data_IF_022129160619
#
_entry.id   IF_022129160619
#
_cell.length_a   1.000
_cell.length_b   1.000
_cell.length_c   1.000
_cell.angle_alpha   90.00
_cell.angle_beta   90.00
_cell.angle_gamma   90.00
#
_symmetry.space_group_name_H-M   'P 1'
#
loop_
_entity.id
_entity.type
_entity.pdbx_description
1 polymer ?
#
# COMPACT_ATOMS: atom_id res chain seq x y z
N UNK A 1 -1.58 -6.19 10.63
CA UNK A 1 -2.36 -5.64 9.23
C UNK A 1 -3.27 -5.54 9.12
N UNK A 2 -3.69 -7.00 8.79
CA UNK A 2 -4.94 -7.33 8.61
C UNK A 2 -6.47 -6.84 9.02
N UNK A 3 -6.00 -6.62 10.77
CA UNK A 3 -6.84 -5.91 11.28
C UNK A 3 -7.76 -4.48 11.58
N UNK A 4 -6.25 -3.71 11.09
CA UNK A 4 -6.67 -2.47 10.04
C UNK A 4 -7.62 -2.33 9.07
N UNK A 5 -8.40 -3.40 8.57
CA UNK A 5 -9.57 -3.44 7.65
C UNK A 5 -10.83 -2.30 8.33
N UNK A 6 -11.23 -2.96 9.81
CA UNK A 6 -12.20 -2.53 10.71
C UNK A 6 -11.75 -0.48 10.60
N UNK A 7 -10.89 -0.26 10.99
CA UNK A 7 -10.66 1.54 10.92
C UNK A 7 -10.80 1.59 8.94
N UNK A 8 -10.74 0.95 8.27
CA UNK A 8 -10.99 1.51 7.05
C UNK A 8 -12.04 1.05 6.48
N UNK A 9 -13.02 0.35 7.06
CA UNK A 9 -14.33 0.53 6.85
C UNK A 9 -15.19 1.75 7.33
N UNK A 10 -14.57 2.51 8.71
CA UNK A 10 -14.90 3.66 8.99
C UNK A 10 -14.25 4.82 8.47
N UNK A 11 -13.80 4.87 7.14
CA UNK A 11 -12.67 5.70 6.50
C UNK A 11 -11.47 6.40 8.05
N UNK A 12 -11.28 5.55 8.89
CA UNK A 12 -9.80 5.92 9.16
C UNK A 12 -9.08 5.12 9.22
N UNK A 13 -8.27 5.71 8.17
CA UNK A 13 -7.16 5.32 6.79
C UNK A 13 -6.09 5.52 7.44
N UNK A 14 -5.40 6.59 8.35
CA UNK A 14 -4.39 6.65 9.11
C UNK A 14 -3.33 6.23 9.59
N UNK A 15 -4.37 5.17 10.53
CA UNK A 15 -3.38 4.14 11.53
C UNK A 15 -2.83 2.74 10.49
N UNK A 16 -4.14 2.71 8.82
CA UNK A 16 -3.08 1.62 8.33
C UNK A 16 -1.77 2.27 7.34
N UNK A 17 -1.76 3.48 7.35
CA UNK A 17 -1.09 3.90 6.44
C UNK A 17 0.61 3.78 7.30
N UNK A 18 0.33 4.58 8.71
CA UNK A 18 1.13 4.31 9.59
C UNK A 18 1.33 2.75 10.17
N UNK A 19 1.04 1.91 10.09
CA UNK A 19 1.28 0.55 10.00
C UNK A 19 2.14 0.02 8.99
N UNK A 20 1.64 0.02 7.91
CA UNK A 20 2.25 -0.12 6.48
C UNK A 20 3.82 0.24 6.22
N UNK A 21 4.19 1.77 7.38
CA UNK A 21 5.51 2.65 6.85
C UNK A 21 6.07 1.47 7.76
N UNK A 22 5.95 1.16 9.57
CA UNK A 22 6.65 0.42 10.14
C UNK A 22 6.81 -1.22 9.09
N UNK A 23 6.16 -1.21 8.27
CA UNK A 23 6.31 -2.75 8.35
C UNK A 23 6.95 -2.75 6.56
N UNK A 24 7.64 -1.92 6.16
CA UNK A 24 8.43 -1.75 5.14
C UNK A 24 9.53 -2.80 4.79
N UNK A 25 10.05 -3.24 5.46
CA UNK A 25 10.92 -3.38 5.66
C UNK A 25 11.22 -4.95 6.66
N UNK A 26 9.69 -5.75 6.75
CA UNK A 26 9.34 -7.18 6.91
C UNK A 26 10.04 -8.08 6.38
N UNK A 27 10.72 -9.39 6.48
CA UNK A 27 11.41 -10.42 5.89
C UNK A 27 10.65 -11.39 5.27
N UNK A 28 8.63 -11.13 6.16
CA UNK A 28 8.02 -12.42 5.39
C UNK A 28 7.07 -11.89 3.82
N UNK A 29 7.39 -13.04 3.15
CA UNK A 29 6.44 -12.51 1.71
C UNK A 29 4.67 -12.37 2.04
N UNK A 30 4.27 -13.28 3.00
CA UNK A 30 3.17 -12.95 3.98
C UNK A 30 2.72 -11.71 4.39
N UNK A 31 3.79 -11.08 4.70
CA UNK A 31 3.42 -9.91 5.60
C UNK A 31 3.48 -8.55 4.88
N UNK A 32 4.09 -8.71 3.35
CA UNK A 32 4.02 -8.13 1.98
C UNK A 32 2.81 -7.78 1.59
N UNK A 33 2.18 -9.04 0.77
CA UNK A 33 0.63 -9.43 0.85
C UNK A 33 -0.32 -8.48 1.47
N UNK A 34 -0.25 -9.16 2.91
CA UNK A 34 -1.16 -8.26 3.71
C UNK A 34 -1.09 -6.74 3.82
N UNK A 35 0.03 -6.57 3.58
CA UNK A 35 0.20 -4.95 3.26
C UNK A 35 -0.16 -4.20 2.49
N UNK A 36 -0.02 -4.98 1.27
CA UNK A 36 -0.51 -4.33 -0.03
C UNK A 36 -1.76 -4.44 -0.10
N UNK A 37 -2.40 -5.68 0.08
CA UNK A 37 -3.86 -5.76 0.23
C UNK A 37 -4.73 -4.08 1.16
N UNK A 38 -4.17 -4.29 2.39
CA UNK A 38 -4.91 -3.08 3.50
C UNK A 38 -4.45 -1.43 2.48
N UNK A 39 -3.00 -1.18 2.07
CA UNK A 39 -2.87 -0.34 1.17
C UNK A 39 -3.87 -0.21 0.04
N UNK A 40 -4.48 -0.71 -0.67
CA UNK A 40 -4.93 -0.72 -1.65
C UNK A 40 -6.03 -0.49 -1.15
N UNK A 41 -6.77 -1.35 0.00
CA UNK A 41 -8.18 -0.69 0.22
C UNK A 41 -8.26 0.39 0.66
N UNK A 42 -7.46 0.73 1.57
CA UNK A 42 -7.47 1.89 2.49
C UNK A 42 -7.19 2.58 0.97
N UNK A 43 -6.31 2.68 -0.33
CA UNK A 43 -6.47 3.60 -1.41
C UNK A 43 -8.00 3.61 -2.02
N UNK A 44 -8.72 2.96 -1.84
CA UNK A 44 -9.57 2.54 -2.17
C UNK A 44 -10.69 3.62 -2.03
N UNK A 45 -10.85 3.78 -0.78
CA UNK A 45 -11.48 5.28 0.15
C UNK A 45 -10.87 6.30 -0.70
N UNK A 46 -9.28 6.72 -0.37
CA UNK A 46 -8.44 8.07 -1.03
C UNK A 46 -7.17 7.41 -2.00
N UNK A 47 -7.67 7.75 -2.70
CA UNK A 47 -6.49 7.48 -4.09
C UNK A 47 -5.42 8.30 -3.77
N UNK A 48 -5.11 9.64 -3.71
CA UNK A 48 -4.59 10.75 -3.27
C UNK A 48 -3.45 10.12 -1.91
N UNK A 49 -4.40 9.92 -0.88
CA UNK A 49 -3.50 9.59 0.39
C UNK A 49 -2.46 8.63 -0.19
N UNK A 50 -3.00 7.47 -0.84
CA UNK A 50 -2.06 6.19 -1.52
C UNK A 50 -1.36 6.39 -2.14
N UNK A 51 -1.09 7.15 -3.18
CA UNK A 51 -0.09 8.08 -4.09
C UNK A 51 1.00 8.29 -3.61
N UNK A 52 0.78 9.70 -2.41
CA UNK A 52 1.51 10.27 -1.48
C UNK A 52 1.91 9.17 -0.74
N UNK A 53 1.76 8.05 -0.23
CA UNK A 53 2.31 6.72 0.46
C UNK A 53 3.51 6.09 -0.30
N UNK A 54 3.42 6.21 -1.03
CA UNK A 54 3.62 5.41 -2.68
C UNK A 54 5.29 6.41 -2.91
N UNK A 55 4.70 7.09 -3.22
CA UNK A 55 5.66 8.40 -3.70
C UNK A 55 6.81 8.86 -2.39
N UNK A 56 6.19 8.44 -1.44
CA UNK A 56 7.55 9.12 -0.57
C UNK A 56 8.57 7.60 0.23
N UNK A 57 7.20 6.67 -0.32
CA UNK A 57 7.97 5.05 0.48
C UNK A 57 8.17 3.87 -0.63
N UNK A 58 8.31 4.58 -2.10
CA UNK A 58 8.53 3.69 -2.94
C UNK A 58 9.76 2.59 -3.10
N UNK A 59 11.00 3.25 -2.83
CA UNK A 59 12.20 2.86 -2.70
C UNK A 59 12.81 2.06 -1.89
N UNK A 60 11.59 1.87 -0.66
CA UNK A 60 12.08 0.66 0.54
C UNK A 60 10.83 -0.37 0.35
N UNK A 61 9.80 0.12 -0.22
CA UNK A 61 8.92 -0.88 -0.01
C UNK A 61 9.61 -2.56 -1.73
N UNK A 62 8.86 -3.54 -0.74
CA UNK A 62 9.57 -4.91 -1.31
C UNK A 62 8.42 -4.73 -2.35
N UNK A 63 8.98 -5.57 -3.68
CA UNK A 63 8.11 -5.27 -5.22
C UNK A 63 7.28 -6.11 -4.88
N UNK A 64 6.98 -7.01 -4.25
CA UNK A 64 5.48 -7.76 -3.90
C UNK A 64 4.73 -7.05 -3.13
N UNK A 65 5.09 -6.00 -2.19
CA UNK A 65 4.00 -5.47 -1.37
C UNK A 65 3.63 -4.59 -2.41
N UNK A 66 4.44 -3.56 -3.48
CA UNK A 66 3.92 -2.34 -4.06
C UNK A 66 2.76 -3.02 -5.41
N UNK A 67 3.25 -4.02 -5.99
CA UNK A 67 2.16 -4.94 -6.99
C UNK A 67 0.70 -4.99 -6.19
N UNK A 68 0.76 -5.40 -5.40
CA UNK A 68 -0.48 -5.46 -4.43
C UNK A 68 -1.17 -4.28 -4.32
N UNK A 69 -0.30 -3.03 -3.80
CA UNK A 69 -1.07 -2.01 -3.30
C UNK A 69 -1.54 -1.07 -4.95
N UNK A 70 -1.01 -1.25 -5.88
CA UNK A 70 -1.40 -0.65 -7.59
C UNK A 70 -2.47 -1.56 -8.18
N UNK A 71 -2.61 -2.98 -7.75
CA UNK A 71 -3.03 -3.65 -8.77
C UNK A 71 -4.29 -3.50 -9.43
N UNK A 72 -5.66 -2.09 -8.99
CA UNK A 72 -6.57 -1.82 -9.11
C UNK A 72 -6.35 -0.63 -9.98
N UNK A 73 -5.06 -0.18 -10.28
CA UNK A 73 -4.71 1.38 -10.76
C UNK A 73 -4.60 0.98 -12.63
N UNK A 74 -5.03 1.48 -13.69
CA UNK A 74 -5.12 1.51 -15.29
C UNK A 74 -3.47 0.92 -15.16
N UNK A 75 -3.21 0.34 -16.44
CA UNK A 75 -1.61 -0.53 -16.77
C UNK A 75 -0.48 0.66 -16.51
N UNK A 76 -1.27 1.81 -17.32
CA UNK A 76 -0.13 2.72 -17.73
C UNK A 76 0.19 3.53 -16.28
N UNK A 77 -0.72 3.59 -15.73
CA UNK A 77 0.04 3.93 -14.18
C UNK A 77 0.53 3.40 -13.56
N UNK A 78 0.24 1.53 -13.17
CA UNK A 78 1.26 0.79 -12.75
C UNK A 78 2.42 0.64 -13.27
N UNK A 79 2.46 0.66 -14.43
CA UNK A 79 3.87 0.75 -15.62
C UNK A 79 4.77 2.30 -14.72
N UNK A 80 4.49 3.06 -15.04
CA UNK A 80 5.07 4.59 -14.15
C UNK A 80 5.65 4.63 -13.14
N UNK A 81 4.78 3.63 -12.10
CA UNK A 81 4.84 3.34 -10.60
C UNK A 81 6.13 2.98 -10.38
N UNK A 82 5.89 1.30 -11.12
CA UNK A 82 6.96 0.36 -11.30
C UNK A 82 8.12 0.84 -11.76
N UNK A 83 8.38 1.76 -12.95
CA UNK A 83 9.45 2.36 -13.57
C UNK A 83 10.29 3.43 -11.97
N UNK A 84 9.65 4.05 -11.60
CA UNK A 84 10.00 4.86 -10.13
C UNK A 84 10.63 3.93 -8.84
N UNK A 85 10.59 2.78 -9.12
CA UNK A 85 11.17 1.67 -8.19
C UNK A 85 12.65 1.18 -8.56
#
# INVERSE_FOLDING_TARGET
MVATWYFIKNNELDTTFEIAKLLLNDKHDLMHKAVGWMLREAGKKDEKQLINFLDRYISQMPRMMLRYAIEKFPEEVRKNILQKK
#
